data_IF_399709207170
#
_entry.id   IF_399709207170
#
_cell.length_a   1.000
_cell.length_b   1.000
_cell.length_c   1.000
_cell.angle_alpha   90.00
_cell.angle_beta   90.00
_cell.angle_gamma   90.00
#
_symmetry.space_group_name_H-M   'P 1'
#
loop_
_entity.id
_entity.type
_entity.pdbx_description
1 polymer ?
#
# COMPACT_ATOMS: atom_id res chain seq x y z
N UNK A 1 -10.33 -9.17 -13.90
CA UNK A 1 -10.28 -10.30 -12.95
C UNK A 1 -11.90 -10.84 -12.91
N UNK A 2 -13.32 -10.10 -13.18
CA UNK A 2 -14.32 -10.65 -12.89
C UNK A 2 -14.69 -12.20 -13.53
N UNK A 3 -13.72 -12.49 -14.48
CA UNK A 3 -13.67 -13.79 -14.99
C UNK A 3 -13.29 -14.98 -14.20
N UNK A 4 -12.83 -15.02 -13.34
CA UNK A 4 -11.84 -16.23 -12.31
C UNK A 4 -13.17 -16.74 -11.44
N UNK A 5 -14.12 -15.42 -10.41
CA UNK A 5 -14.80 -16.09 -9.74
C UNK A 5 -16.43 -16.57 -10.38
N UNK A 6 -16.54 -16.33 -11.91
CA UNK A 6 -17.59 -17.00 -12.66
C UNK A 6 -17.33 -17.71 -13.66
N UNK A 7 -15.88 -18.52 -13.40
CA UNK A 7 -15.94 -20.01 -13.99
C UNK A 7 -15.06 -21.02 -12.71
N UNK A 8 -16.03 -20.97 -11.75
CA UNK A 8 -15.65 -21.75 -10.83
C UNK A 8 -17.11 -22.43 -10.61
N UNK A 9 -17.17 -23.72 -10.45
CA UNK A 9 -18.37 -24.35 -10.00
C UNK A 9 -18.78 -24.65 -8.62
N UNK A 10 -17.31 -24.32 -7.97
CA UNK A 10 -17.74 -24.56 -6.19
C UNK A 10 -17.69 -23.34 -5.74
N UNK A 11 -19.34 -23.51 -5.07
CA UNK A 11 -19.73 -22.43 -4.38
C UNK A 11 -19.29 -21.65 -3.20
N UNK A 12 -18.43 -22.74 -2.36
CA UNK A 12 -16.79 -22.51 -1.91
C UNK A 12 -16.23 -21.49 -2.18
N UNK A 13 -15.47 -21.97 -3.22
CA UNK A 13 -14.31 -21.41 -3.85
C UNK A 13 -14.53 -20.22 -4.42
N UNK A 14 -15.90 -19.49 -4.84
CA UNK A 14 -16.59 -18.51 -5.38
C UNK A 14 -16.34 -17.23 -3.72
N UNK A 15 -17.68 -18.00 -2.52
CA UNK A 15 -17.59 -17.21 -1.50
C UNK A 15 -16.00 -16.79 -1.03
N UNK A 16 -15.27 -17.66 -1.25
CA UNK A 16 -13.83 -17.08 -0.70
C UNK A 16 -13.10 -16.17 -1.57
N UNK A 17 -13.42 -16.25 -2.48
CA UNK A 17 -12.35 -15.07 -3.77
C UNK A 17 -13.27 -14.34 -3.27
N UNK A 18 -14.45 -13.99 -3.28
CA UNK A 18 -15.22 -12.83 -2.81
C UNK A 18 -15.45 -11.78 -1.64
N UNK A 19 -14.82 -12.79 -0.79
CA UNK A 19 -14.25 -12.34 0.75
C UNK A 19 -12.85 -11.39 0.71
N UNK A 20 -11.93 -12.38 -0.12
CA UNK A 20 -10.84 -11.84 -0.45
C UNK A 20 -10.69 -10.53 -0.96
N UNK A 21 -11.42 -10.51 -2.46
CA UNK A 21 -11.65 -8.97 -3.22
C UNK A 21 -12.05 -7.89 -2.02
N UNK A 22 -13.19 -8.64 -1.40
CA UNK A 22 -14.04 -7.62 -0.59
C UNK A 22 -12.75 -6.43 0.74
N UNK A 23 -12.09 -8.02 1.11
CA UNK A 23 -10.50 -7.37 2.39
C UNK A 23 -9.59 -6.76 1.13
N UNK A 24 -9.49 -6.67 -0.09
CA UNK A 24 -8.64 -6.31 -1.15
C UNK A 24 -8.85 -4.63 -1.30
N UNK A 25 -10.24 -4.63 -1.26
CA UNK A 25 -10.95 -3.37 -1.81
C UNK A 25 -11.25 -2.86 -0.34
N UNK A 26 -10.83 -3.01 0.80
CA UNK A 26 -11.35 -2.20 1.92
C UNK A 26 -10.62 -0.97 1.80
N UNK A 27 -10.84 -0.24 2.50
CA UNK A 27 -10.14 1.38 2.24
C UNK A 27 -9.54 1.42 3.32
N UNK A 28 -9.51 0.71 4.53
CA UNK A 28 -8.49 1.03 5.55
C UNK A 28 -7.23 -0.33 5.44
N UNK A 29 -7.56 -1.33 4.33
CA UNK A 29 -6.39 -2.08 3.89
C UNK A 29 -5.84 -1.39 2.79
N UNK A 30 -6.34 -0.45 1.61
CA UNK A 30 -5.61 -0.01 0.85
C UNK A 30 -5.06 1.15 1.01
N UNK A 31 -5.05 1.79 2.02
CA UNK A 31 -4.28 2.94 2.72
C UNK A 31 -3.48 2.71 3.22
N UNK A 32 -3.41 1.26 4.47
CA UNK A 32 -2.50 0.86 4.69
C UNK A 32 -0.88 0.27 4.04
N UNK A 33 -1.58 -0.38 2.97
CA UNK A 33 -1.36 -1.22 2.08
C UNK A 33 -0.13 0.22 1.40
N UNK A 34 -0.76 1.16 0.67
CA UNK A 34 0.02 2.38 0.07
C UNK A 34 0.90 3.16 1.01
N UNK A 35 0.83 3.32 2.57
CA UNK A 35 1.65 3.92 3.20
C UNK A 35 2.83 2.98 3.36
N UNK A 36 2.94 1.40 3.78
CA UNK A 36 3.24 0.77 3.59
C UNK A 36 4.58 0.51 2.41
N UNK A 37 3.93 0.77 0.98
CA UNK A 37 4.30 0.59 -0.06
C UNK A 37 5.63 1.38 -0.58
N UNK A 38 4.91 3.13 0.11
CA UNK A 38 5.56 4.34 -0.41
C UNK A 38 6.92 4.14 0.62
N UNK A 39 6.77 3.35 2.15
CA UNK A 39 7.89 3.92 2.84
C UNK A 39 9.36 2.27 2.72
N UNK A 40 8.59 1.11 2.18
CA UNK A 40 9.68 0.45 2.01
C UNK A 40 11.06 0.50 1.26
N UNK A 41 10.94 1.27 0.09
CA UNK A 41 12.09 1.89 -0.28
C UNK A 41 13.14 2.56 0.19
N UNK A 42 12.79 3.15 1.41
CA UNK A 42 13.63 4.13 1.97
C UNK A 42 14.06 3.09 3.03
N UNK A 43 13.10 1.99 3.81
CA UNK A 43 14.01 1.25 4.52
C UNK A 43 14.79 0.21 3.73
N UNK A 44 14.65 -0.42 2.65
CA UNK A 44 15.57 -1.01 1.52
C UNK A 44 17.00 -0.01 1.71
N UNK A 45 16.52 1.01 1.19
CA UNK A 45 18.48 2.22 1.35
C UNK A 45 18.91 2.07 2.39
N UNK A 46 18.23 2.25 3.80
CA UNK A 46 18.61 2.41 5.03
C UNK A 46 19.46 0.83 5.25
N UNK A 47 18.55 -0.17 4.84
CA UNK A 47 19.27 -1.45 4.72
C UNK A 47 20.10 -2.05 4.23
N UNK A 48 20.37 -1.43 2.92
CA UNK A 48 21.34 -1.23 1.81
C UNK A 48 23.03 -0.49 2.59
N UNK A 49 22.60 0.29 3.09
CA UNK A 49 23.74 1.25 3.37
C UNK A 49 23.64 0.45 5.02
N UNK A 50 23.44 0.23 6.23
CA UNK A 50 23.73 0.03 7.38
C UNK A 50 24.78 -2.22 6.48
N UNK A 51 24.64 -2.62 5.97
CA UNK A 51 24.84 -3.79 5.49
C UNK A 51 26.25 -3.52 5.02
N UNK A 52 26.78 -2.43 5.21
CA UNK A 52 28.48 -2.04 4.35
C UNK A 52 29.18 -2.15 5.55
N UNK A 53 30.31 -2.99 4.94
CA UNK A 53 31.57 -3.38 5.85
C UNK A 53 32.24 -2.53 6.36
N UNK A 54 32.17 -1.26 5.85
CA UNK A 54 33.01 0.40 6.71
C UNK A 54 31.58 1.16 7.10
N UNK A 55 30.96 1.02 8.29
CA UNK A 55 30.19 1.93 8.45
C UNK A 55 31.00 2.57 9.59
N UNK A 56 31.22 3.69 9.16
CA UNK A 56 31.76 5.05 10.08
C UNK A 56 30.45 5.51 10.62
N UNK A 57 30.12 5.22 12.45
CA UNK A 57 29.60 5.87 13.39
C UNK A 57 28.47 7.27 12.15
N UNK A 58 29.72 8.31 12.19
CA UNK A 58 28.63 9.22 11.20
C UNK A 58 28.28 8.76 9.93
N UNK A 59 28.55 7.89 9.24
CA UNK A 59 27.89 8.23 8.09
C UNK A 59 26.38 7.32 8.79
N UNK A 60 26.24 5.85 9.69
CA UNK A 60 25.33 5.57 10.35
C UNK A 60 23.86 6.87 10.28
N UNK A 61 24.78 7.72 11.26
CA UNK A 61 24.15 8.87 11.92
C UNK A 61 23.09 9.35 10.26
N UNK A 62 24.02 10.29 9.86
CA UNK A 62 23.50 10.82 8.66
C UNK A 62 22.34 9.84 7.71
N UNK A 63 23.01 8.58 7.38
CA UNK A 63 21.87 7.50 6.98
C UNK A 63 20.43 7.28 8.05
N UNK A 64 20.40 7.49 9.29
CA UNK A 64 19.34 7.52 9.87
C UNK A 64 18.80 8.69 9.84
N UNK A 65 19.74 9.99 9.76
CA UNK A 65 18.65 11.59 9.33
C UNK A 65 17.56 11.48 8.18
N UNK A 66 18.31 11.00 7.29
CA UNK A 66 17.69 10.80 5.52
C UNK A 66 16.32 10.03 6.03
N UNK A 67 16.76 8.56 6.52
CA UNK A 67 15.06 7.83 6.29
C UNK A 67 14.16 9.11 7.15
N UNK A 68 14.68 9.15 8.19
CA UNK A 68 13.83 10.02 9.32
C UNK A 68 13.33 11.10 8.42
N UNK A 69 14.13 12.39 7.79
CA UNK A 69 13.72 13.28 6.24
C UNK A 69 12.59 12.67 5.79
N UNK A 70 13.05 11.62 5.05
CA UNK A 70 11.73 10.67 3.90
C UNK A 70 10.72 10.38 4.74
N UNK A 71 10.85 9.60 6.18
CA UNK A 71 9.37 9.40 6.13
C UNK A 71 8.39 10.39 6.70
N UNK A 72 8.86 11.60 7.69
CA UNK A 72 8.39 12.71 7.71
C UNK A 72 7.68 13.51 6.10
N UNK A 73 8.36 13.54 5.00
CA UNK A 73 7.67 13.37 4.03
C UNK A 73 6.57 12.46 3.47
N UNK A 74 6.75 11.70 3.84
CA UNK A 74 5.66 10.79 3.48
C UNK A 74 4.57 10.72 4.39
N UNK A 75 4.69 10.92 6.05
CA UNK A 75 3.77 11.37 7.00
C UNK A 75 2.84 12.47 6.23
N UNK A 76 3.74 13.62 5.94
CA UNK A 76 2.49 15.03 5.27
C UNK A 76 2.74 14.25 3.88
N UNK A 77 2.26 13.79 3.30
CA UNK A 77 1.82 13.24 2.20
C UNK A 77 0.71 11.96 2.30
N UNK A 78 0.42 11.66 3.51
CA UNK A 78 -0.59 11.03 4.02
C UNK A 78 -1.91 11.29 4.31
N UNK A 79 -1.88 12.51 4.29
CA UNK A 79 -3.46 13.64 3.84
C UNK A 79 -4.31 13.44 2.45
N UNK A 80 -3.04 13.56 1.79
CA UNK A 80 -3.27 13.35 -0.22
C UNK A 80 -3.29 11.98 -0.28
N UNK A 81 -2.93 11.06 0.51
CA UNK A 81 -3.30 9.66 0.18
C UNK A 81 -4.70 9.14 0.49
N UNK A 82 -5.39 9.79 1.67
CA UNK A 82 -6.46 9.70 2.39
C UNK A 82 -7.29 10.05 1.11
N UNK A 83 -7.10 11.31 0.78
CA UNK A 83 -7.94 12.39 0.03
C UNK A 83 -8.47 11.33 -1.78
N UNK A 84 -6.81 10.98 -1.91
CA UNK A 84 -7.00 10.26 -3.14
C UNK A 84 -7.72 8.75 -3.68
N UNK A 85 -7.33 8.19 -2.32
CA UNK A 85 -8.15 7.00 -2.06
C UNK A 85 -10.06 7.32 -1.96
N UNK A 86 -9.98 7.91 -1.42
CA UNK A 86 -11.68 8.67 -1.34
C UNK A 86 -12.05 8.69 -2.63
N UNK A 87 -11.65 9.40 -3.15
CA UNK A 87 -11.92 10.21 -4.59
C UNK A 87 -12.10 8.75 -5.23
N UNK A 88 -11.23 8.34 -5.56
CA UNK A 88 -11.34 6.82 -6.45
C UNK A 88 -12.35 5.74 -6.00
N UNK A 89 -12.87 5.39 -4.48
CA UNK A 89 -13.88 4.88 -3.92
C UNK A 89 -14.99 5.30 -4.43
N UNK A 90 -14.98 6.92 -4.82
CA UNK A 90 -16.13 7.43 -5.26
C UNK A 90 -16.65 7.31 -6.54
N UNK A 91 -15.30 7.13 -7.03
CA UNK A 91 -15.59 7.01 -8.70
C UNK A 91 -16.43 5.03 -8.93
N UNK A 92 -15.52 4.92 -8.35
CA UNK A 92 -15.77 3.02 -8.89
C UNK A 92 -16.67 2.69 -8.43
N UNK A 93 -17.88 3.34 -6.79
CA UNK A 93 -19.28 2.80 -6.54
C UNK A 93 -20.18 3.58 -7.84
N UNK A 94 -19.81 4.56 -8.42
CA UNK A 94 -20.85 5.48 -9.16
C UNK A 94 -20.24 4.25 -10.97
N UNK A 95 -19.42 4.10 -10.99
CA UNK A 95 -19.45 2.81 -11.88
C UNK A 95 -20.56 1.63 -11.61
N UNK A 96 -20.59 0.89 -10.62
CA UNK A 96 -20.73 0.39 -10.37
C UNK A 96 -22.40 0.01 -10.33
N UNK A 97 -23.06 1.65 -10.24
CA UNK A 97 -24.57 1.75 -9.83
C UNK A 97 -24.68 2.36 -10.98
N UNK A 98 -23.65 2.60 -12.45
CA UNK A 98 -24.31 2.51 -14.21
C UNK A 98 -24.36 1.07 -14.63
N UNK A 99 -23.78 0.21 -13.78
CA UNK A 99 -23.65 -0.97 -14.84
C UNK A 99 -24.57 -2.55 -14.34
N UNK A 100 -25.38 -1.70 -13.17
CA UNK A 100 -26.84 -2.53 -12.13
C UNK A 100 -27.85 -2.09 -12.86
#
# INVERSE_FOLDING_TARGET
MGKIESTSKEVIAINQAGVIRHMLEDSKFVFWLTVFHNIMPHVDVLYNQLQKTRNDAALIRKQVNVFQQSLEKERKRMDTVTKEISASYETSRKRERIFK
#
